data_IF_697829675483
#
_entry.id   IF_697829675483
#
_cell.length_a   1.000
_cell.length_b   1.000
_cell.length_c   1.000
_cell.angle_alpha   90.00
_cell.angle_beta   90.00
_cell.angle_gamma   90.00
#
_symmetry.space_group_name_H-M   'P 1'
#
loop_
_entity.id
_entity.type
_entity.pdbx_description
1 polymer ?
#
# COMPACT_ATOMS: atom_id res chain seq x y z
N UNK A 1 -20.84 17.54 12.40
CA UNK A 1 -19.10 17.50 12.17
C UNK A 1 -18.52 17.81 12.89
N UNK A 2 -17.24 17.19 13.96
CA UNK A 2 -16.48 17.50 14.57
C UNK A 2 -15.32 18.38 13.71
N UNK A 3 -14.57 19.24 14.18
CA UNK A 3 -13.79 20.26 13.60
C UNK A 3 -12.27 19.11 13.40
N UNK A 4 -12.04 19.39 12.35
CA UNK A 4 -10.25 18.14 12.11
C UNK A 4 -9.00 18.69 13.23
N UNK A 5 -8.79 17.45 13.91
CA UNK A 5 -8.41 17.57 15.34
C UNK A 5 -7.06 16.66 15.24
N UNK A 6 -5.95 17.03 15.55
CA UNK A 6 -4.94 16.62 15.64
C UNK A 6 -4.02 16.53 16.34
N UNK A 7 -3.91 14.46 17.30
CA UNK A 7 -3.46 14.62 18.65
C UNK A 7 -1.81 14.19 18.32
N UNK A 8 -0.64 14.65 19.03
CA UNK A 8 0.19 14.04 18.96
C UNK A 8 0.59 13.95 20.06
N UNK A 9 0.98 12.46 20.94
CA UNK A 9 1.40 11.48 22.02
C UNK A 9 2.74 11.30 21.81
N UNK A 10 3.56 11.70 23.02
CA UNK A 10 5.08 11.56 22.59
C UNK A 10 5.72 11.74 23.70
N UNK A 11 6.94 11.30 24.16
CA UNK A 11 8.03 11.50 24.87
C UNK A 11 8.36 12.71 24.80
N UNK A 12 8.37 13.52 26.56
CA UNK A 12 8.84 15.03 26.36
C UNK A 12 9.77 15.59 25.80
N UNK A 13 10.93 14.87 25.93
CA UNK A 13 12.24 14.78 25.56
C UNK A 13 12.30 14.13 23.87
N UNK A 14 11.23 14.05 23.34
CA UNK A 14 11.25 13.69 21.76
C UNK A 14 10.26 14.67 20.83
N UNK A 15 9.73 15.36 21.58
CA UNK A 15 8.49 16.41 21.15
C UNK A 15 9.51 17.42 20.69
N UNK A 16 10.59 17.59 21.37
CA UNK A 16 11.10 19.35 20.90
C UNK A 16 12.06 18.67 19.72
N UNK A 17 12.64 17.70 19.47
CA UNK A 17 13.34 17.26 18.56
C UNK A 17 12.61 17.17 17.15
N UNK A 18 11.26 17.19 16.94
CA UNK A 18 10.59 17.40 15.64
C UNK A 18 9.55 18.43 15.36
N UNK A 19 10.11 18.58 13.85
CA UNK A 19 9.17 19.75 13.38
C UNK A 19 7.37 19.04 13.24
N UNK A 20 6.31 19.41 13.56
CA UNK A 20 4.99 19.82 13.27
C UNK A 20 4.65 20.67 12.68
N UNK A 21 4.51 20.79 11.36
CA UNK A 21 3.77 22.19 10.06
C UNK A 21 2.71 21.40 9.72
N UNK A 22 1.14 22.65 9.48
CA UNK A 22 0.77 22.38 8.58
C UNK A 22 0.83 23.41 7.19
N UNK A 23 0.75 23.22 5.94
CA UNK A 23 0.98 23.93 5.01
C UNK A 23 0.33 23.82 3.76
N UNK A 24 -0.31 24.23 3.66
CA UNK A 24 -1.65 24.14 2.29
C UNK A 24 -2.69 22.91 2.62
N UNK A 25 -2.98 22.79 3.77
CA UNK A 25 -3.83 21.57 3.77
C UNK A 25 -2.98 20.35 4.39
N UNK A 26 -1.30 20.31 4.27
CA UNK A 26 -0.45 19.07 4.50
C UNK A 26 -0.23 19.12 5.64
N UNK A 27 0.12 18.06 6.42
CA UNK A 27 0.38 17.90 7.75
C UNK A 27 2.23 16.82 7.52
N UNK A 28 2.91 17.88 7.79
CA UNK A 28 5.00 17.63 7.39
C UNK A 28 4.82 17.16 9.13
N UNK A 29 5.67 16.27 9.47
CA UNK A 29 5.98 15.87 10.74
C UNK A 29 7.51 14.98 10.41
N UNK A 30 8.40 16.05 10.83
CA UNK A 30 9.92 15.44 10.21
C UNK A 30 10.84 15.52 11.49
N UNK A 31 12.00 15.14 11.44
CA UNK A 31 13.00 15.49 12.67
C UNK A 31 13.76 16.99 12.29
N UNK A 32 14.10 17.33 13.30
CA UNK A 32 14.39 19.28 13.36
C UNK A 32 15.56 19.34 12.63
N UNK A 33 16.23 18.15 13.02
CA UNK A 33 17.97 17.70 12.31
C UNK A 33 17.95 16.55 11.57
N UNK A 34 18.38 17.11 10.43
CA UNK A 34 18.87 15.46 9.65
C UNK A 34 20.33 14.97 10.36
N UNK A 35 19.95 14.68 11.13
CA UNK A 35 21.48 13.87 12.17
C UNK A 35 21.20 12.51 12.21
N UNK A 36 22.13 11.56 10.54
CA UNK A 36 21.95 10.45 11.12
C UNK A 36 22.47 9.21 11.80
N UNK A 37 23.24 10.35 12.91
CA UNK A 37 23.78 9.71 13.83
C UNK A 37 22.96 8.88 15.17
N UNK A 38 21.94 9.97 15.06
CA UNK A 38 20.95 10.34 16.31
C UNK A 38 19.62 9.03 15.81
N UNK A 39 20.22 8.36 16.88
CA UNK A 39 19.30 6.94 17.17
C UNK A 39 17.86 7.31 18.51
N UNK A 40 16.62 7.94 17.60
CA UNK A 40 15.91 8.06 18.85
C UNK A 40 15.08 6.56 18.77
N UNK A 41 14.85 6.51 20.26
CA UNK A 41 14.62 5.33 20.53
C UNK A 41 13.11 5.45 21.27
N UNK A 42 11.71 6.10 20.95
CA UNK A 42 10.51 6.57 21.70
C UNK A 42 10.11 5.66 22.46
N UNK A 43 9.90 5.64 23.61
CA UNK A 43 8.73 4.50 24.51
C UNK A 43 7.14 5.09 23.48
N UNK A 44 7.07 6.27 22.94
CA UNK A 44 5.79 6.19 22.56
C UNK A 44 5.58 7.55 21.80
N UNK A 45 5.37 7.26 20.32
CA UNK A 45 5.39 8.31 19.54
C UNK A 45 4.27 8.10 18.16
N UNK A 46 2.78 8.48 18.88
CA UNK A 46 1.40 8.13 18.49
C UNK A 46 0.73 9.77 17.76
N UNK A 47 0.66 9.72 16.84
CA UNK A 47 -0.15 10.78 15.70
C UNK A 47 -1.64 9.95 15.39
N UNK A 48 -2.76 10.57 15.60
CA UNK A 48 -4.07 10.47 15.67
C UNK A 48 -4.40 11.81 15.07
N UNK A 49 -5.17 11.40 13.72
CA UNK A 49 -6.26 12.44 13.34
C UNK A 49 -7.53 11.62 12.80
N UNK A 50 -8.77 13.01 13.22
CA UNK A 50 -10.20 12.59 12.97
C UNK A 50 -10.10 13.30 11.53
N UNK A 51 -9.37 13.44 10.83
CA UNK A 51 -9.69 13.91 9.45
C UNK A 51 -10.02 12.80 8.65
N UNK A 52 -11.40 13.06 7.76
CA UNK A 52 -12.00 12.03 6.79
C UNK A 52 -11.68 12.09 5.56
N UNK A 53 -11.00 13.36 4.67
CA UNK A 53 -11.11 13.83 3.66
C UNK A 53 -9.04 13.13 3.82
N UNK A 54 -8.54 12.13 3.29
CA UNK A 54 -7.08 11.79 2.93
C UNK A 54 -7.14 12.03 1.64
N UNK A 55 -6.03 12.18 0.76
CA UNK A 55 -5.97 12.29 -0.76
C UNK A 55 -4.42 11.36 -0.52
N UNK A 56 -3.29 11.99 0.29
CA UNK A 56 -2.05 11.52 0.05
C UNK A 56 -1.20 11.15 1.63
N UNK A 57 -0.76 10.23 1.97
CA UNK A 57 0.38 10.03 2.46
C UNK A 57 1.48 9.57 1.93
N UNK A 58 2.40 10.28 2.90
CA UNK A 58 4.27 9.56 2.85
C UNK A 58 3.92 9.45 3.94
N UNK A 59 4.80 8.35 3.76
CA UNK A 59 5.56 7.94 4.77
C UNK A 59 7.02 7.56 5.06
N UNK A 60 7.84 7.65 5.81
CA UNK A 60 9.74 6.96 5.65
C UNK A 60 10.08 6.78 6.74
N UNK A 61 10.56 5.57 7.19
CA UNK A 61 10.92 4.71 8.47
C UNK A 61 10.73 3.57 8.56
N UNK A 62 10.75 3.55 9.75
CA UNK A 62 10.07 1.99 10.15
C UNK A 62 8.60 2.49 11.19
N UNK A 63 7.29 2.28 10.79
CA UNK A 63 6.45 3.33 10.77
C UNK A 63 5.08 1.95 10.67
N UNK A 64 4.25 2.52 11.63
CA UNK A 64 2.92 2.14 11.73
C UNK A 64 1.69 3.41 11.40
N UNK A 65 1.15 3.21 10.38
CA UNK A 65 0.28 3.60 10.03
C UNK A 65 -1.20 3.21 10.00
N UNK A 66 -2.48 3.11 11.09
CA UNK A 66 -3.52 2.55 10.82
C UNK A 66 -5.00 3.48 10.58
N UNK A 67 -5.93 2.89 9.28
CA UNK A 67 -6.59 3.79 9.11
C UNK A 67 -8.15 3.00 10.14
N UNK A 68 -8.17 3.46 11.24
CA UNK A 68 -9.20 2.65 11.98
C UNK A 68 -11.10 2.91 12.06
N UNK A 69 -11.31 3.51 11.14
CA UNK A 69 -12.77 3.70 10.67
C UNK A 69 -12.68 3.75 9.26
N UNK A 70 -13.62 4.13 8.32
CA UNK A 70 -14.21 4.01 7.31
C UNK A 70 -13.41 4.86 6.49
N UNK A 71 -13.07 5.21 5.36
CA UNK A 71 -12.86 5.53 4.42
C UNK A 71 -13.26 5.93 3.14
N UNK A 72 -13.66 6.97 2.88
CA UNK A 72 -14.78 6.84 1.57
C UNK A 72 -14.06 8.15 0.71
N UNK A 73 -14.00 8.35 -0.36
CA UNK A 73 -13.50 8.86 -0.74
C UNK A 73 -13.89 8.44 -2.67
N UNK A 74 -14.35 9.41 -3.27
CA UNK A 74 -14.37 10.15 -4.64
C UNK A 74 -13.59 10.31 -5.65
N UNK A 75 -12.38 10.38 -5.01
CA UNK A 75 -10.92 10.73 -5.49
C UNK A 75 -9.86 10.19 -5.78
N UNK A 76 -8.99 9.97 -5.96
CA UNK A 76 -7.72 9.06 -6.09
C UNK A 76 -7.14 9.81 -4.69
N UNK A 77 -6.67 8.27 -3.85
CA UNK A 77 -6.12 8.18 -2.57
C UNK A 77 -4.50 7.48 -2.81
N UNK A 78 -3.57 8.44 -2.29
CA UNK A 78 -2.44 7.69 -2.86
C UNK A 78 -1.46 7.82 -1.35
N UNK A 79 -0.96 6.40 -1.11
CA UNK A 79 0.62 6.14 -0.17
C UNK A 79 1.56 5.64 -0.60
N UNK A 80 2.77 6.42 -0.29
CA UNK A 80 3.94 6.23 -0.39
C UNK A 80 4.75 5.37 0.97
N UNK A 81 4.96 4.72 0.45
CA UNK A 81 5.75 4.12 2.13
C UNK A 81 7.35 3.66 1.72
N UNK A 82 8.09 4.33 2.30
CA UNK A 82 9.50 3.82 2.28
C UNK A 82 10.20 3.32 3.50
N UNK A 83 10.62 2.34 3.30
CA UNK A 83 11.52 1.59 4.42
C UNK A 83 10.68 0.53 5.08
N UNK A 84 10.11 0.18 6.46
CA UNK A 84 9.36 -1.22 6.90
C UNK A 84 8.24 -0.62 7.54
N UNK A 85 7.33 0.05 6.57
CA UNK A 85 6.20 0.62 7.07
C UNK A 85 5.09 -0.21 6.89
N UNK A 86 4.57 -0.35 8.16
CA UNK A 86 2.89 -1.18 8.05
C UNK A 86 1.85 -0.08 7.91
N UNK A 87 1.04 -0.46 6.62
CA UNK A 87 -0.37 0.13 6.64
C UNK A 87 -1.13 -0.90 6.69
N UNK A 88 -2.65 -0.37 8.04
CA UNK A 88 -3.11 -1.58 8.24
C UNK A 88 -4.41 -0.93 8.07
N UNK A 89 -5.36 -0.60 7.28
CA UNK A 89 -6.64 -0.52 6.83
C UNK A 89 -7.83 -1.55 7.38
N UNK A 90 -8.23 -1.15 8.75
CA UNK A 90 -9.04 -1.99 9.53
C UNK A 90 -10.18 -1.79 9.33
N UNK A 91 -11.19 -1.10 8.94
CA UNK A 91 -12.51 -0.44 8.44
C UNK A 91 -12.14 -0.60 6.88
N UNK A 92 -13.52 -0.73 6.49
CA UNK A 92 -13.89 -0.49 4.58
C UNK A 92 -13.43 0.59 4.32
N UNK A 93 -12.60 0.10 3.34
CA UNK A 93 -12.48 1.21 2.30
C UNK A 93 -13.51 1.43 1.19
N UNK A 94 -14.12 2.57 0.77
CA UNK A 94 -14.34 2.75 -0.74
C UNK A 94 -14.50 4.19 -1.25
N UNK A 95 -12.89 3.61 -2.21
CA UNK A 95 -12.90 4.32 -3.02
C UNK A 95 -12.53 4.83 -4.31
N UNK A 96 -12.83 5.66 -5.96
CA UNK A 96 -12.76 5.35 -7.20
C UNK A 96 -11.38 5.00 -7.20
N UNK A 97 -10.24 5.70 -6.89
CA UNK A 97 -9.04 5.07 -7.02
C UNK A 97 -8.10 4.80 -5.89
N UNK A 98 -7.15 3.88 -5.53
CA UNK A 98 -6.29 3.60 -4.70
C UNK A 98 -5.15 3.30 -5.15
N UNK A 99 -3.83 3.98 -4.93
CA UNK A 99 -2.61 3.75 -5.13
C UNK A 99 -1.64 3.42 -4.59
N UNK A 100 -1.08 2.57 -4.07
CA UNK A 100 -0.08 2.22 -2.73
C UNK A 100 1.05 1.70 -3.80
N UNK A 101 2.04 2.55 -3.22
CA UNK A 101 3.67 2.14 -3.48
C UNK A 101 4.50 2.03 -2.21
N UNK A 102 5.89 0.55 -2.55
CA UNK A 102 6.13 0.20 -1.04
C UNK A 102 7.56 0.80 -1.60
N UNK A 103 8.27 0.89 -1.18
CA UNK A 103 10.09 0.76 -1.45
C UNK A 103 10.71 0.49 -0.28
N UNK A 104 11.01 -0.57 -0.52
CA UNK A 104 11.47 -1.63 1.06
C UNK A 104 11.01 -2.94 1.34
N UNK A 105 10.58 -2.99 2.76
CA UNK A 105 9.69 -4.08 3.14
C UNK A 105 8.96 -3.97 3.98
N UNK A 106 7.93 -3.16 3.55
CA UNK A 106 6.35 -2.55 3.94
C UNK A 106 5.51 -3.23 3.73
N UNK A 107 4.47 -3.52 4.49
CA UNK A 107 3.26 -4.47 4.40
C UNK A 107 1.93 -3.40 4.44
N UNK A 108 1.28 -3.62 3.67
CA UNK A 108 -0.44 -2.97 3.36
C UNK A 108 -1.25 -4.26 3.97
N UNK A 109 -2.11 -4.37 4.85
CA UNK A 109 -3.16 -4.93 4.87
C UNK A 109 -4.80 -3.54 4.59
N UNK A 110 -5.21 -4.60 3.37
CA UNK A 110 -6.48 -3.91 3.16
C UNK A 110 -7.93 -4.93 2.74
N UNK A 111 -8.36 -5.57 3.84
CA UNK A 111 -9.43 -6.41 3.74
C UNK A 111 -10.69 -6.66 3.50
N UNK A 112 -11.11 -4.98 3.35
CA UNK A 112 -12.50 -4.98 3.05
C UNK A 112 -12.48 -3.79 2.45
N UNK A 113 -11.61 -4.02 1.30
CA UNK A 113 -11.54 -2.78 -0.22
C UNK A 113 -12.65 -2.64 -1.51
N UNK A 114 -13.18 -1.69 -1.21
CA UNK A 114 -13.77 -1.65 -2.76
C UNK A 114 -13.21 0.06 -3.28
N UNK A 115 -12.61 -0.57 -4.61
CA UNK A 115 -11.93 0.39 -5.53
C UNK A 115 -12.01 -0.23 -6.67
N UNK A 116 -12.77 1.20 -7.69
CA UNK A 116 -12.68 0.69 -9.08
C UNK A 116 -11.42 0.29 -9.34
N UNK A 117 -10.22 1.22 -9.14
CA UNK A 117 -9.22 1.19 -9.67
C UNK A 117 -8.05 0.89 -8.52
N UNK A 118 -7.47 -0.03 -8.66
CA UNK A 118 -5.71 -0.36 -7.47
C UNK A 118 -5.13 -0.15 -8.36
N UNK A 119 -4.14 0.79 -7.73
CA UNK A 119 -2.70 0.17 -8.10
C UNK A 119 -1.64 -0.13 -7.25
N UNK A 120 -1.08 -1.40 -7.25
CA UNK A 120 0.36 -1.57 -6.01
C UNK A 120 1.72 -1.67 -6.81
N UNK A 121 2.77 -1.01 -6.32
CA UNK A 121 3.79 -1.21 -6.66
C UNK A 121 4.85 -1.47 -5.65
N UNK A 122 5.42 -2.35 -6.02
CA UNK A 122 6.62 -2.96 -4.84
C UNK A 122 8.39 -3.09 -5.44
N UNK A 123 8.69 -2.19 -4.83
CA UNK A 123 10.00 -1.95 -5.15
C UNK A 123 11.12 -2.47 -3.78
N UNK A 124 11.46 -3.71 -4.17
CA UNK A 124 12.04 -4.66 -2.83
C UNK A 124 11.07 -5.82 -2.23
N UNK A 125 10.91 -6.07 -0.94
CA UNK A 125 10.80 -7.07 -0.52
C UNK A 125 9.31 -6.80 0.42
N UNK A 126 8.37 -6.14 -0.32
CA UNK A 126 7.26 -5.37 0.50
C UNK A 126 6.10 -6.73 0.42
N UNK A 127 5.01 -6.27 1.18
CA UNK A 127 4.00 -7.50 0.59
C UNK A 127 2.50 -6.53 0.71
N UNK A 128 1.52 -6.99 0.05
CA UNK A 128 -0.03 -6.87 -0.04
C UNK A 128 -0.87 -8.08 0.35
N UNK A 129 -1.53 -7.34 1.24
CA UNK A 129 -2.38 -8.39 1.84
C UNK A 129 -3.90 -7.56 0.92
N UNK A 130 -4.67 -7.88 0.09
CA UNK A 130 -5.95 -7.37 -0.39
C UNK A 130 -6.68 -8.26 -0.16
N UNK A 131 -8.37 -7.56 -0.26
CA UNK A 131 -9.78 -8.68 0.15
C UNK A 131 -10.47 -7.69 -0.29
N UNK A 132 -12.12 -8.33 -0.71
CA UNK A 132 -12.99 -7.34 -1.30
C UNK A 132 -13.37 -7.16 -2.73
N UNK A 133 -13.74 -6.32 -3.85
CA UNK A 133 -13.84 -5.94 -4.31
C UNK A 133 -13.01 -4.75 -5.62
N UNK A 134 -13.21 -5.09 -6.40
CA UNK A 134 -12.70 -3.85 -7.81
C UNK A 134 -13.09 -4.07 -9.77
N UNK A 135 -13.04 -3.07 -9.90
CA UNK A 135 -12.93 -3.29 -11.30
C UNK A 135 -11.79 -3.33 -12.38
N UNK A 136 -10.84 -2.65 -11.91
CA UNK A 136 -9.41 -2.98 -12.34
C UNK A 136 -7.91 -2.94 -11.29
N UNK A 137 -7.32 -4.12 -11.27
CA UNK A 137 -5.75 -3.58 -10.70
C UNK A 137 -4.56 -3.61 -11.92
N UNK A 138 -4.04 -2.94 -11.57
CA UNK A 138 -2.61 -3.06 -11.79
C UNK A 138 -1.40 -3.34 -11.04
N UNK A 139 -0.78 -4.31 -10.90
CA UNK A 139 0.48 -4.79 -10.05
C UNK A 139 1.54 -4.45 -10.47
N UNK A 140 2.99 -3.86 -9.59
CA UNK A 140 4.36 -3.91 -10.58
C UNK A 140 4.80 -4.38 -9.16
N UNK A 141 5.85 -5.63 -9.27
CA UNK A 141 6.92 -5.93 -8.29
C UNK A 141 8.07 -6.04 -9.01
N UNK A 142 9.20 -4.97 -8.72
CA UNK A 142 10.54 -4.90 -8.95
C UNK A 142 11.57 -5.26 -7.43
N UNK A 143 11.64 -6.81 -7.71
CA UNK A 143 12.21 -7.65 -6.43
C UNK A 143 11.75 -8.86 -6.19
N UNK A 144 11.40 -9.08 -4.86
CA UNK A 144 11.00 -10.31 -4.25
C UNK A 144 9.71 -10.01 -3.66
N UNK A 145 8.89 -8.92 -3.76
CA UNK A 145 7.47 -8.46 -3.41
C UNK A 145 6.54 -9.97 -3.66
N UNK A 146 5.68 -9.84 -2.41
CA UNK A 146 4.00 -10.54 -2.46
C UNK A 146 3.08 -9.92 -3.04
N UNK A 147 2.33 -10.01 -3.23
CA UNK A 147 0.95 -9.71 -3.10
C UNK A 147 -0.10 -10.62 -2.82
N UNK A 148 -0.84 -10.65 -2.05
CA UNK A 148 -1.65 -11.35 -1.99
C UNK A 148 -3.33 -11.53 -1.93
N UNK A 149 -3.96 -11.83 -2.99
CA UNK A 149 -5.27 -10.82 -3.48
C UNK A 149 -6.20 -11.84 -4.23
N UNK A 150 -6.03 -13.31 -3.77
CA UNK A 150 -7.00 -13.88 -4.23
C UNK A 150 -8.81 -13.40 -3.43
N UNK A 151 -8.75 -12.82 -2.73
CA UNK A 151 -9.91 -12.58 -2.02
C UNK A 151 -10.58 -10.97 -2.40
N UNK A 152 -9.91 -10.69 -3.61
CA UNK A 152 -9.92 -9.56 -4.16
C UNK A 152 -10.60 -9.38 -5.52
N UNK A 153 -11.68 -9.59 -5.70
CA UNK A 153 -12.24 -9.79 -6.71
C UNK A 153 -12.01 -8.80 -7.68
N UNK A 154 -11.58 -9.16 -8.91
CA UNK A 154 -11.20 -8.14 -10.08
C UNK A 154 -12.03 -8.35 -11.65
N UNK A 155 -12.31 -7.52 -12.22
CA UNK A 155 -12.68 -7.57 -13.68
C UNK A 155 -11.05 -8.18 -14.39
N UNK A 156 -10.68 -6.84 -14.38
CA UNK A 156 -9.31 -6.89 -15.10
C UNK A 156 -8.19 -7.06 -14.47
N UNK A 157 -7.20 -7.47 -14.64
CA UNK A 157 -6.13 -7.60 -13.81
C UNK A 157 -4.36 -6.70 -15.31
N UNK A 158 -3.60 -6.17 -14.43
CA UNK A 158 -2.47 -6.05 -15.05
C UNK A 158 -1.46 -6.45 -14.17
N UNK A 159 -0.03 -6.68 -14.44
CA UNK A 159 0.88 -7.23 -13.59
C UNK A 159 2.02 -7.45 -14.50
N UNK A 160 3.17 -6.87 -14.08
CA UNK A 160 4.98 -6.32 -14.52
C UNK A 160 5.60 -7.25 -13.17
N UNK A 161 6.26 -8.27 -13.22
CA UNK A 161 6.79 -8.85 -12.00
C UNK A 161 8.57 -8.50 -12.91
N UNK A 162 9.34 -7.87 -12.16
CA UNK A 162 10.69 -8.14 -12.44
C UNK A 162 11.72 -8.54 -11.62
N UNK A 163 12.25 -9.78 -11.73
CA UNK A 163 12.41 -10.55 -10.56
C UNK A 163 11.70 -12.01 -10.01
N UNK A 164 12.19 -12.33 -8.60
CA UNK A 164 11.37 -13.42 -8.42
C UNK A 164 10.15 -13.02 -7.58
N UNK A 165 9.28 -12.21 -7.62
CA UNK A 165 8.32 -11.65 -6.96
C UNK A 165 6.88 -12.75 -7.11
N UNK A 166 6.03 -12.72 -5.81
CA UNK A 166 5.01 -13.72 -6.01
C UNK A 166 3.24 -12.81 -6.25
N UNK A 167 2.70 -12.97 -7.44
CA UNK A 167 1.35 -11.79 -7.41
C UNK A 167 0.24 -13.42 -6.79
N UNK A 168 -0.51 -13.57 -6.42
CA UNK A 168 -1.50 -13.75 -6.61
C UNK A 168 -2.99 -13.18 -6.57
N UNK A 169 -3.68 -13.34 -7.67
CA UNK A 169 -5.12 -12.44 -7.66
C UNK A 169 -6.44 -13.61 -7.88
N UNK A 170 -7.08 -12.71 -8.18
CA UNK A 170 -8.31 -13.66 -8.40
C UNK A 170 -9.05 -12.53 -9.64
N UNK A 171 -9.06 -12.61 -10.94
CA UNK A 171 -9.55 -12.20 -12.43
C UNK A 171 -11.05 -12.65 -12.76
N UNK A 172 -11.95 -12.15 -13.56
CA UNK A 172 -12.97 -12.40 -14.43
C UNK A 172 -12.63 -12.50 -15.49
N UNK A 173 -12.26 -11.57 -16.24
CA UNK A 173 -12.38 -11.07 -17.81
C UNK A 173 -10.89 -11.13 -18.07
N UNK A 174 -9.77 -10.63 -17.95
CA UNK A 174 -8.50 -10.41 -18.88
C UNK A 174 -7.72 -10.28 -17.34
N UNK A 175 -6.55 -11.28 -17.85
CA UNK A 175 -5.06 -11.35 -17.02
C UNK A 175 -3.97 -10.55 -17.95
N UNK A 176 -2.96 -9.52 -18.01
CA UNK A 176 -2.08 -9.04 -18.67
C UNK A 176 -1.21 -9.39 -17.68
N UNK A 177 -0.03 -10.08 -18.03
CA UNK A 177 1.05 -10.27 -17.58
C UNK A 177 2.46 -10.11 -18.05
N UNK A 178 3.42 -9.26 -17.32
CA UNK A 178 4.86 -9.30 -18.02
C UNK A 178 5.73 -10.15 -16.91
N UNK A 179 6.72 -10.97 -16.87
CA UNK A 179 7.26 -11.58 -16.36
C UNK A 179 8.73 -11.33 -16.71
N UNK A 180 9.90 -10.62 -16.19
CA UNK A 180 11.25 -11.10 -16.07
C UNK A 180 11.95 -11.53 -15.32
N UNK A 181 12.31 -12.63 -15.18
CA UNK A 181 12.67 -13.72 -13.78
C UNK A 181 12.06 -14.33 -13.78
N UNK A 182 12.40 -14.51 -12.45
CA UNK A 182 11.82 -16.21 -12.18
C UNK A 182 10.36 -15.91 -11.12
N UNK A 183 9.54 -14.38 -11.59
CA UNK A 183 8.41 -14.63 -10.61
C UNK A 183 6.95 -15.51 -10.99
N UNK A 184 6.52 -15.75 -9.74
CA UNK A 184 4.61 -16.28 -9.92
C UNK A 184 3.62 -15.83 -9.63
N UNK A 185 3.23 -16.32 -11.07
CA UNK A 185 1.29 -15.78 -10.58
C UNK A 185 0.59 -16.92 -10.57
N UNK A 186 0.07 -17.19 -9.55
CA UNK A 186 -1.56 -17.38 -9.34
C UNK A 186 -2.48 -16.93 -9.22
N UNK A 187 -3.77 -18.04 -10.40
CA UNK A 187 -4.75 -16.71 -9.97
C UNK A 187 -6.08 -17.78 -9.82
N UNK A 188 -7.03 -17.07 -9.72
CA UNK A 188 -8.22 -17.40 -9.88
C UNK A 188 -9.25 -16.73 -10.27
N UNK A 189 -10.63 -18.03 -10.67
CA UNK A 189 -11.81 -17.69 -12.73
C UNK A 189 -11.48 -17.82 -12.93
N UNK A 190 -11.47 -17.14 -14.30
CA UNK A 190 -11.90 -17.82 -15.72
C UNK A 190 -11.38 -16.78 -16.63
N UNK A 191 -10.25 -16.13 -15.98
CA UNK A 191 -10.19 -14.74 -17.37
C UNK A 191 -9.82 -14.98 -18.64
N UNK A 192 -9.21 -14.04 -19.58
CA UNK A 192 -8.33 -14.48 -21.02
C UNK A 192 -6.84 -14.12 -20.24
N UNK A 193 -6.05 -14.83 -20.70
CA UNK A 193 -4.71 -14.60 -20.27
C UNK A 193 -4.00 -14.03 -21.60
N UNK A 194 -3.39 -12.89 -21.54
CA UNK A 194 -2.34 -12.24 -22.35
C UNK A 194 -0.67 -12.64 -21.27
N UNK A 195 0.16 -13.07 -21.88
CA UNK A 195 1.57 -13.61 -21.18
C UNK A 195 2.39 -13.38 -21.62
N UNK A 196 3.47 -11.84 -21.32
CA UNK A 196 5.36 -12.07 -22.37
C UNK A 196 6.14 -12.70 -20.87
N UNK A 197 6.55 -13.34 -21.16
CA UNK A 197 7.39 -14.11 -20.37
C UNK A 197 8.98 -14.23 -20.96
N UNK A 198 10.06 -13.48 -20.02
CA UNK A 198 11.22 -13.85 -20.30
C UNK A 198 12.08 -14.36 -18.89
N UNK A 199 12.25 -15.54 -18.82
CA UNK A 199 12.83 -16.41 -17.42
C UNK A 199 12.41 -17.23 -17.45
N UNK A 200 12.24 -17.71 -15.90
CA UNK A 200 11.70 -18.87 -15.51
C UNK A 200 10.25 -18.44 -14.91
N UNK A 201 9.49 -18.04 -14.76
CA UNK A 201 8.56 -17.87 -14.25
C UNK A 201 7.05 -18.26 -14.53
N UNK A 202 6.03 -18.13 -13.87
CA UNK A 202 4.93 -18.88 -13.84
C UNK A 202 4.12 -18.43 -14.06
N UNK A 203 2.93 -18.87 -14.75
CA UNK A 203 1.51 -18.42 -14.17
C UNK A 203 0.68 -19.72 -14.20
N UNK A 204 0.03 -20.07 -12.97
CA UNK A 204 -0.61 -21.00 -12.89
C UNK A 204 -2.30 -21.15 -11.99
N UNK A 205 -3.37 -21.64 -12.85
CA UNK A 205 -4.94 -21.40 -12.24
C UNK A 205 -4.58 -21.65 -10.73
N UNK A 206 -5.15 -21.87 -9.48
CA UNK A 206 -5.58 -22.04 -8.62
C UNK A 206 -7.10 -22.33 -7.83
N UNK A 207 -7.24 -23.12 -7.43
CA UNK A 207 -8.58 -23.58 -6.88
C UNK A 207 -9.49 -22.26 -5.68
#
# INVERSE_FOLDING_TARGET
ESAPALTVTVDQNIYDLFDFKTDDNNLVIRPKREDKTLRLRPTQFTITSNSRQLKKVDLAGAEKFNVNSKLSSNDKIKFNLAGSVMLHMKDTVTVNQLEVSIAGSGTVDALTLYAKEFKGEIAGSGTFNLAGTGERAAFEIAGSGKIHALNFLLSDVSCEIAGSGLLETHATNNIYAEIAGSGNIRYKGDPSIKEERAGLGSIKKVD
#
